data_IF_465383937116
#
_entry.id   IF_465383937116
#
_cell.length_a   1.000
_cell.length_b   1.000
_cell.length_c   1.000
_cell.angle_alpha   90.00
_cell.angle_beta   90.00
_cell.angle_gamma   90.00
#
_symmetry.space_group_name_H-M   'P 1'
#
loop_
_entity.id
_entity.type
_entity.pdbx_description
1 polymer ?
#
# COMPACT_ATOMS: atom_id res chain seq x y z
N UNK A 1 27.56 -2.18 -7.31
CA UNK A 1 27.98 -1.12 -6.29
C UNK A 1 27.41 -0.32 -8.15
N UNK A 2 26.08 0.86 -7.11
CA UNK A 2 25.51 1.42 -8.40
C UNK A 2 26.70 2.75 -8.66
N UNK A 3 26.40 2.76 -10.15
CA UNK A 3 27.31 4.45 -10.46
C UNK A 3 27.06 5.56 -9.97
N UNK A 4 27.92 6.88 -9.79
CA UNK A 4 27.18 7.85 -10.06
C UNK A 4 26.03 8.52 -10.91
N UNK A 5 26.43 7.89 -11.97
CA UNK A 5 25.49 8.40 -12.96
C UNK A 5 24.28 8.09 -12.47
N UNK A 6 24.23 6.86 -12.50
CA UNK A 6 22.85 5.83 -12.06
C UNK A 6 22.27 6.86 -11.19
N UNK A 7 22.87 6.54 -9.96
CA UNK A 7 22.51 7.47 -8.66
C UNK A 7 21.49 9.10 -8.86
N UNK A 8 22.63 9.81 -9.84
CA UNK A 8 22.00 11.31 -10.25
C UNK A 8 20.59 11.29 -11.33
N UNK A 9 20.52 10.12 -12.23
CA UNK A 9 19.10 9.88 -12.64
C UNK A 9 17.89 9.46 -12.26
N UNK A 10 18.45 8.36 -11.22
CA UNK A 10 17.30 7.43 -10.00
C UNK A 10 17.02 9.26 -9.65
N UNK A 11 18.16 10.15 -8.93
CA UNK A 11 17.22 11.40 -8.02
C UNK A 11 16.38 11.89 -8.55
N UNK A 12 16.90 12.13 -9.99
CA UNK A 12 15.76 13.69 -10.96
C UNK A 12 14.80 13.25 -10.82
N UNK A 13 14.77 11.61 -11.76
CA UNK A 13 13.59 10.97 -12.05
C UNK A 13 12.78 11.51 -10.84
N UNK A 14 12.85 10.52 -10.01
CA UNK A 14 12.11 10.84 -8.75
C UNK A 14 12.03 12.00 -7.79
N UNK A 15 12.77 12.72 -8.03
CA UNK A 15 11.87 13.61 -7.30
C UNK A 15 11.21 14.79 -7.78
N UNK A 16 11.03 14.66 -9.93
CA UNK A 16 10.57 15.34 -9.96
C UNK A 16 9.51 14.41 -10.59
N UNK A 17 9.10 13.73 -10.32
CA UNK A 17 7.59 12.54 -9.99
C UNK A 17 6.95 13.07 -8.37
N UNK A 18 8.01 13.23 -7.76
CA UNK A 18 7.42 13.20 -6.12
C UNK A 18 6.83 14.25 -5.82
N UNK A 19 7.25 15.49 -6.98
CA UNK A 19 6.52 16.59 -6.43
C UNK A 19 5.10 17.13 -7.02
N UNK A 20 4.83 16.57 -8.02
CA UNK A 20 2.95 16.41 -8.25
C UNK A 20 2.79 15.57 -7.92
N UNK A 21 3.57 14.10 -7.65
CA UNK A 21 2.66 13.25 -6.45
C UNK A 21 2.11 13.69 -5.32
N UNK A 22 2.89 14.13 -4.63
CA UNK A 22 2.83 15.03 -3.00
C UNK A 22 1.52 15.93 -3.35
N UNK A 23 1.40 16.74 -4.78
CA UNK A 23 0.68 18.36 -4.69
C UNK A 23 -0.93 16.68 -5.22
N UNK A 24 -0.94 15.88 -5.65
CA UNK A 24 -1.85 15.16 -6.09
C UNK A 24 -2.68 14.57 -4.75
N UNK A 25 -1.50 13.91 -4.26
CA UNK A 25 -2.49 13.25 -2.64
C UNK A 25 -2.99 14.40 -1.94
N UNK A 26 -2.49 15.59 -1.50
CA UNK A 26 -2.81 16.55 -1.04
C UNK A 26 -4.16 17.22 -1.20
N UNK A 27 -4.21 17.20 -2.64
CA UNK A 27 -5.27 17.63 -3.27
C UNK A 27 -6.80 16.51 -2.99
N UNK A 28 -6.13 15.61 -3.30
CA UNK A 28 -7.28 14.30 -2.64
C UNK A 28 -7.50 14.02 -1.47
N UNK A 29 -7.16 14.37 -0.86
CA UNK A 29 -7.19 14.51 0.85
C UNK A 29 -8.06 15.37 1.16
N UNK A 30 -7.72 16.90 0.74
CA UNK A 30 -8.30 17.87 0.79
C UNK A 30 -9.74 17.54 0.35
N UNK A 31 -10.39 17.09 -1.58
CA UNK A 31 -11.10 17.12 -1.73
C UNK A 31 -11.83 16.39 -0.87
N UNK A 32 -11.81 14.88 0.11
CA UNK A 32 -12.16 14.15 0.15
C UNK A 32 -12.62 14.18 1.77
N UNK A 33 -11.92 15.35 2.76
CA UNK A 33 -12.13 15.59 3.41
C UNK A 33 -13.47 17.31 3.65
N UNK A 34 -13.12 17.96 2.55
CA UNK A 34 -13.94 18.63 2.51
C UNK A 34 -15.02 18.74 2.37
N UNK A 35 -15.37 17.33 1.33
CA UNK A 35 -16.87 17.17 1.11
C UNK A 35 -17.22 16.16 2.21
N UNK A 36 -18.13 16.40 3.37
CA UNK A 36 -18.74 15.37 4.21
C UNK A 36 -19.85 14.81 3.60
N UNK A 37 -19.98 14.25 2.48
CA UNK A 37 -20.64 13.72 1.60
C UNK A 37 -19.95 12.40 0.90
N UNK A 38 -18.90 12.94 0.33
CA UNK A 38 -17.42 12.13 -0.10
C UNK A 38 -17.45 11.54 1.24
N UNK A 39 -16.64 12.24 2.62
CA UNK A 39 -16.45 11.21 3.95
C UNK A 39 -17.28 9.91 4.52
N UNK A 40 -18.59 10.46 4.49
CA UNK A 40 -19.50 9.85 5.01
C UNK A 40 -19.75 7.98 4.20
N UNK A 41 -19.64 7.65 2.95
CA UNK A 41 -19.64 7.19 2.13
C UNK A 41 -18.53 6.26 2.75
N UNK A 42 -18.97 4.92 2.71
CA UNK A 42 -18.02 3.86 3.79
C UNK A 42 -16.96 3.55 2.81
N UNK A 43 -16.78 3.50 1.35
CA UNK A 43 -15.65 3.10 0.44
C UNK A 43 -14.85 4.37 0.46
N UNK A 44 -15.21 5.44 0.82
CA UNK A 44 -14.19 6.47 0.76
C UNK A 44 -13.08 6.35 2.03
N UNK A 45 -13.62 5.70 3.27
CA UNK A 45 -12.57 5.53 4.26
C UNK A 45 -11.59 4.89 4.39
N UNK A 46 -11.83 3.73 3.71
CA UNK A 46 -10.86 2.46 3.50
C UNK A 46 -9.69 3.52 2.30
N UNK A 47 -10.48 4.10 1.32
CA UNK A 47 -9.53 4.95 0.50
C UNK A 47 -9.04 5.68 0.82
N UNK A 48 -9.29 6.54 2.09
CA UNK A 48 -9.22 7.76 2.46
C UNK A 48 -7.18 7.47 3.42
N UNK A 49 -7.45 6.00 3.99
CA UNK A 49 -6.35 5.60 4.92
C UNK A 49 -5.57 5.11 3.94
N UNK A 50 -6.11 4.63 2.69
CA UNK A 50 -4.53 4.33 1.89
C UNK A 50 -3.94 5.52 1.26
N UNK A 51 -4.94 6.41 0.84
CA UNK A 51 -4.08 7.84 0.07
C UNK A 51 -3.02 8.45 1.83
N UNK A 52 -3.59 8.20 2.77
CA UNK A 52 -2.55 8.56 3.81
C UNK A 52 -1.77 7.97 3.83
N UNK A 53 -1.65 6.59 3.90
CA UNK A 53 -0.59 5.94 3.90
C UNK A 53 0.46 6.11 3.16
N UNK A 54 -0.04 6.30 1.53
CA UNK A 54 0.81 6.39 0.25
C UNK A 54 1.53 7.92 0.60
N UNK A 55 1.14 8.68 0.86
CA UNK A 55 1.39 9.73 1.23
C UNK A 55 2.48 9.83 2.22
N UNK A 56 2.40 9.15 3.55
CA UNK A 56 3.22 9.17 4.50
C UNK A 56 4.52 8.59 3.77
N UNK A 57 4.74 7.45 3.07
CA UNK A 57 5.55 6.36 2.43
C UNK A 57 6.20 7.44 1.64
N UNK A 58 5.78 8.49 0.66
CA UNK A 58 6.16 9.33 -0.16
C UNK A 58 6.67 10.60 0.65
N UNK A 59 6.77 11.12 1.93
CA UNK A 59 6.72 11.56 2.75
C UNK A 59 8.55 11.73 3.89
N UNK A 60 8.34 10.18 3.99
CA UNK A 60 9.64 9.54 4.90
C UNK A 60 10.23 9.21 3.76
N UNK A 61 9.90 7.51 3.49
CA UNK A 61 10.44 6.45 2.76
C UNK A 61 11.80 7.06 1.44
N UNK A 62 10.72 7.87 0.91
CA UNK A 62 11.12 8.42 -0.61
C UNK A 62 12.31 9.43 -0.51
N UNK A 63 11.91 9.99 0.77
CA UNK A 63 12.56 11.31 1.25
C UNK A 63 13.88 10.58 1.56
N UNK A 64 14.06 9.46 2.20
CA UNK A 64 15.09 9.22 2.97
C UNK A 64 16.14 8.46 1.63
N UNK A 65 15.53 7.65 0.79
CA UNK A 65 15.94 7.43 -0.54
C UNK A 65 16.54 8.69 -1.58
N UNK A 66 16.10 9.35 -1.77
CA UNK A 66 16.27 10.68 -2.26
C UNK A 66 18.14 11.09 -1.51
N UNK A 67 17.64 11.44 -0.29
CA UNK A 67 18.90 12.19 0.16
C UNK A 67 19.90 10.99 0.34
N UNK A 68 19.73 9.79 0.18
CA UNK A 68 20.65 8.56 0.12
C UNK A 68 20.93 8.92 -1.47
N UNK A 69 20.18 8.89 -2.68
CA UNK A 69 20.70 8.93 -4.10
C UNK A 69 21.45 10.00 -4.15
N UNK A 70 21.84 11.10 -3.76
CA UNK A 70 21.98 12.03 -3.58
C UNK A 70 23.95 12.30 -3.02
N UNK A 71 23.50 11.53 -1.65
CA UNK A 71 25.15 11.67 -0.45
C UNK A 71 25.89 10.30 -1.05
N UNK A 72 25.11 9.18 -1.34
CA UNK A 72 25.40 7.89 -1.92
C UNK A 72 25.87 6.90 -0.69
N UNK A 73 25.63 7.63 0.73
CA UNK A 73 25.34 7.16 1.94
C UNK A 73 24.59 7.24 2.65
N UNK A 74 24.01 6.17 3.51
CA UNK A 74 23.34 6.62 4.60
C UNK A 74 23.38 7.69 5.96
N UNK A 75 23.07 8.20 5.85
CA UNK A 75 23.60 9.74 6.76
C UNK A 75 22.27 9.80 8.17
N UNK A 76 22.03 9.80 9.08
CA UNK A 76 22.98 9.39 9.87
C UNK A 76 24.16 8.10 10.07
N UNK A 77 24.74 7.26 10.06
CA UNK A 77 25.76 5.85 9.94
C UNK A 77 25.70 5.33 11.22
N UNK A 78 24.72 5.06 11.55
CA UNK A 78 24.08 4.39 12.81
C UNK A 78 23.13 3.73 12.80
N UNK A 79 23.41 2.45 13.19
CA UNK A 79 22.58 1.35 13.16
C UNK A 79 21.73 1.76 13.39
N UNK A 80 20.53 2.21 14.70
CA UNK A 80 19.43 2.61 15.30
C UNK A 80 18.60 3.39 13.86
N UNK A 81 19.44 3.95 13.10
CA UNK A 81 18.74 4.79 12.17
C UNK A 81 18.12 3.87 10.40
N UNK A 82 19.22 3.21 10.91
CA UNK A 82 19.15 1.82 9.52
C UNK A 82 17.48 0.88 10.25
N UNK A 83 18.17 0.58 11.57
CA UNK A 83 16.61 -0.02 12.11
C UNK A 83 15.30 0.44 11.82
N UNK A 84 15.22 1.84 12.15
CA UNK A 84 13.98 2.65 11.81
C UNK A 84 13.74 2.66 10.27
N UNK A 85 14.90 2.60 9.30
CA UNK A 85 14.20 3.17 8.09
C UNK A 85 13.54 1.90 7.52
N UNK A 86 14.63 0.94 7.48
CA UNK A 86 14.11 -0.49 7.39
C UNK A 86 12.40 -0.66 8.19
N UNK A 87 11.78 -0.41 9.26
CA UNK A 87 10.84 -0.22 10.07
C UNK A 87 9.80 0.48 9.18
N UNK A 88 10.38 1.51 9.20
CA UNK A 88 9.28 2.45 7.92
C UNK A 88 8.96 1.69 6.65
N UNK A 89 9.92 1.43 6.08
CA UNK A 89 9.75 1.04 4.58
C UNK A 89 9.22 -0.42 4.50
N UNK A 90 9.14 -1.06 5.45
CA UNK A 90 8.60 -2.23 5.41
C UNK A 90 7.12 -2.44 6.09
N UNK A 91 7.10 -1.56 7.08
CA UNK A 91 5.57 -1.66 7.42
C UNK A 91 4.39 -0.01 6.69
N UNK A 92 5.30 0.67 6.18
CA UNK A 92 4.46 1.61 4.97
C UNK A 92 4.20 0.93 3.68
N UNK A 93 5.24 -0.12 2.88
CA UNK A 93 5.09 -0.40 1.66
C UNK A 93 3.81 -2.13 1.87
N UNK A 94 4.00 -2.80 3.10
CA UNK A 94 2.73 -3.85 3.74
C UNK A 94 1.88 -3.62 3.80
N UNK A 95 1.65 -2.23 4.78
CA UNK A 95 0.33 -1.73 4.96
C UNK A 95 0.37 -1.09 3.64
N UNK A 96 0.32 -0.29 2.58
CA UNK A 96 -0.21 0.57 1.47
C UNK A 96 -0.73 -0.99 0.76
N UNK A 97 0.07 -2.28 0.02
CA UNK A 97 0.08 -2.86 -0.21
C UNK A 97 -1.32 -3.86 -0.17
N UNK A 98 -1.73 -3.95 1.29
CA UNK A 98 -2.78 -4.91 2.22
C UNK A 98 -4.00 -3.86 1.95
N UNK A 99 -3.86 -2.22 2.57
CA UNK A 99 -4.83 -1.65 2.24
C UNK A 99 -5.23 -1.74 0.64
N UNK A 100 -4.36 -1.91 -0.07
CA UNK A 100 -4.76 -1.51 -1.70
C UNK A 100 -5.37 -2.79 -1.77
N UNK A 101 -5.29 -4.32 -1.45
CA UNK A 101 -6.04 -5.47 -1.63
C UNK A 101 -7.62 -5.00 -1.19
N UNK A 102 -7.33 -4.72 0.30
CA UNK A 102 -8.65 -4.46 1.23
C UNK A 102 -9.20 -3.65 0.39
N UNK A 103 -9.21 -2.38 -0.09
CA UNK A 103 -9.76 -2.08 -1.09
C UNK A 103 -10.47 -2.05 -2.51
N UNK A 104 -9.51 -3.69 -3.01
CA UNK A 104 -9.85 -3.94 -4.08
C UNK A 104 -10.96 -4.58 -3.80
N UNK A 105 -11.34 -5.60 -3.01
CA UNK A 105 -12.16 -6.73 -2.07
C UNK A 105 -13.33 -5.87 -1.85
N UNK A 106 -13.01 -4.65 -0.91
CA UNK A 106 -14.32 -4.04 -0.32
C UNK A 106 -15.06 -3.72 -1.50
N UNK A 107 -14.47 -2.99 -3.02
CA UNK A 107 -15.15 -2.23 -3.70
C UNK A 107 -16.08 -3.87 -4.46
N UNK A 108 -15.51 -4.80 -4.79
CA UNK A 108 -16.28 -5.80 -4.90
C UNK A 108 -17.51 -6.51 -3.84
N UNK A 109 -17.85 -5.82 -2.45
CA UNK A 109 -18.64 -6.25 -1.74
C UNK A 109 -19.58 -5.04 -2.01
N UNK A 110 -18.82 -3.98 -1.79
CA UNK A 110 -19.97 -2.50 -1.55
C UNK A 110 -21.17 -3.01 -3.53
N UNK A 111 -20.30 -3.17 -4.84
CA UNK A 111 -21.39 -3.64 -5.72
C UNK A 111 -21.95 -4.24 -5.62
N UNK A 112 -22.00 -5.85 -5.45
CA UNK A 112 -22.73 -6.78 -5.47
C UNK A 112 -23.28 -6.89 -4.11
N UNK A 113 -22.79 -6.89 -2.97
CA UNK A 113 -23.26 -7.20 -1.88
C UNK A 113 -23.81 -6.39 -0.66
N UNK A 114 -24.11 -5.08 -1.47
CA UNK A 114 -24.40 -4.10 -0.17
C UNK A 114 -25.74 -4.38 0.46
N UNK A 115 -26.09 -5.39 0.12
CA UNK A 115 -27.88 -5.45 0.97
C UNK A 115 -27.59 -6.33 2.00
N UNK A 116 -26.86 -7.37 1.70
CA UNK A 116 -26.53 -8.61 2.80
C UNK A 116 -25.24 -7.87 3.83
N UNK A 117 -24.34 -7.95 3.38
CA UNK A 117 -23.46 -7.94 3.72
C UNK A 117 -23.25 -6.38 4.90
N UNK A 118 -24.00 -5.55 4.43
CA UNK A 118 -23.33 -4.24 4.88
C UNK A 118 -25.03 -3.10 5.54
N UNK A 119 -25.78 -4.31 5.84
CA UNK A 119 -26.83 -4.07 6.44
C UNK A 119 -27.35 -3.76 7.95
N UNK A 120 -26.63 -4.18 8.60
CA UNK A 120 -26.22 -4.39 10.51
C UNK A 120 -25.29 -3.65 10.71
N UNK A 121 -24.94 -2.27 11.65
CA UNK A 121 -24.16 -1.97 12.31
C UNK A 121 -22.45 -3.20 12.74
N UNK A 122 -23.43 -4.06 13.32
CA UNK A 122 -22.12 -5.49 13.40
C UNK A 122 -21.41 -5.66 12.33
N UNK A 123 -22.63 -5.78 11.01
CA UNK A 123 -21.65 -6.81 9.46
C UNK A 123 -20.71 -5.69 9.60
N UNK A 124 -21.49 -4.46 9.30
CA UNK A 124 -20.19 -3.20 9.26
C UNK A 124 -19.16 -3.22 9.07
N UNK A 125 -18.97 -3.39 11.21
CA UNK A 125 -17.96 -3.14 11.76
C UNK A 125 -16.94 -4.82 11.18
N UNK A 126 -17.81 -5.86 11.41
CA UNK A 126 -16.88 -6.95 10.97
C UNK A 126 -16.34 -7.06 9.51
N UNK A 127 -17.02 -6.20 8.68
CA UNK A 127 -16.63 -6.62 7.07
C UNK A 127 -16.02 -4.98 6.62
N UNK A 128 -15.77 -4.04 7.19
CA UNK A 128 -15.07 -2.68 6.72
C UNK A 128 -14.12 -2.41 8.11
N UNK A 129 -14.47 -2.01 8.68
CA UNK A 129 -13.40 -1.84 9.98
C UNK A 129 -12.43 -2.32 10.67
N UNK A 130 -13.14 -3.64 10.85
CA UNK A 130 -12.48 -4.95 11.66
C UNK A 130 -10.77 -5.39 10.69
N UNK A 131 -11.16 -5.15 9.46
CA UNK A 131 -10.44 -5.78 8.36
C UNK A 131 -9.15 -4.74 8.23
N UNK A 132 -9.33 -3.44 8.76
CA UNK A 132 -8.26 -2.29 8.54
C UNK A 132 -7.71 -2.65 9.83
N UNK A 133 -8.40 -2.16 10.81
CA UNK A 133 -8.13 -2.79 12.65
C UNK A 133 -7.28 -4.02 12.79
N UNK A 134 -7.52 -4.93 11.82
CA UNK A 134 -6.46 -6.23 12.09
C UNK A 134 -5.12 -5.99 11.31
N UNK A 135 -5.22 -5.37 9.51
CA UNK A 135 -4.29 -5.30 8.98
C UNK A 135 -3.12 -4.15 9.72
N UNK A 136 -4.18 -3.20 10.08
CA UNK A 136 -3.22 -2.20 10.60
C UNK A 136 -2.15 -3.02 12.15
N UNK A 137 -3.08 -3.22 13.02
CA UNK A 137 -2.26 -4.30 14.06
C UNK A 137 -1.37 -4.84 13.77
N UNK A 138 -1.43 -6.05 13.08
CA UNK A 138 -1.08 -7.40 12.56
C UNK A 138 0.04 -6.58 12.20
N UNK A 139 0.84 -6.07 10.95
CA UNK A 139 1.30 -5.77 10.29
C UNK A 139 2.37 -4.58 11.34
N UNK A 140 1.81 -3.87 12.04
CA UNK A 140 2.59 -2.82 12.83
C UNK A 140 3.61 -4.11 14.02
N UNK A 141 2.55 -4.77 14.79
CA UNK A 141 3.17 -5.85 15.29
C UNK A 141 4.50 -6.65 14.93
N UNK A 142 4.11 -7.29 13.97
CA UNK A 142 4.97 -8.43 12.96
C UNK A 142 5.76 -7.38 12.26
N UNK A 143 6.23 -5.96 12.06
CA UNK A 143 7.53 -5.36 11.76
C UNK A 143 8.21 -4.99 12.89
N UNK A 144 7.46 -4.78 14.17
CA UNK A 144 8.22 -4.20 15.44
C UNK A 144 9.09 -5.20 15.66
N UNK A 145 8.23 -6.49 15.82
CA UNK A 145 8.97 -7.95 15.81
C UNK A 145 10.07 -8.45 15.14
N UNK A 146 10.62 -7.86 13.67
CA UNK A 146 11.66 -8.13 12.74
C UNK A 146 12.64 -7.13 13.07
N UNK A 147 11.84 -5.83 13.03
CA UNK A 147 13.25 -4.80 13.47
C UNK A 147 13.44 -4.47 14.73
N UNK A 148 13.00 -5.27 15.77
CA UNK A 148 13.36 -4.56 16.77
C UNK A 148 13.49 -6.02 18.07
N UNK A 149 13.13 -6.85 18.14
CA UNK A 149 12.70 -7.84 18.93
C UNK A 149 13.76 -9.23 18.38
N UNK A 150 13.73 -9.64 17.22
CA UNK A 150 14.03 -10.40 16.30
C UNK A 150 15.66 -10.94 16.56
N UNK A 151 15.91 -11.98 17.37
CA UNK A 151 17.36 -12.07 17.61
C UNK A 151 18.21 -12.86 16.57
N UNK A 152 18.62 -11.51 15.81
CA UNK A 152 19.37 -11.51 14.82
C UNK A 152 20.31 -10.71 14.30
N UNK A 153 21.45 -10.61 14.39
CA UNK A 153 22.36 -9.70 14.26
C UNK A 153 22.34 -8.88 12.98
N UNK A 154 22.62 -7.50 13.18
CA UNK A 154 22.37 -6.81 11.81
C UNK A 154 23.25 -6.09 11.17
N UNK A 155 24.20 -6.65 10.18
CA UNK A 155 25.14 -5.95 9.75
C UNK A 155 24.99 -4.81 8.36
N UNK A 156 24.57 -3.56 8.58
CA UNK A 156 23.96 -2.56 8.04
C UNK A 156 25.21 -1.94 6.83
N UNK A 157 24.46 -2.05 5.44
CA UNK A 157 26.05 -1.59 4.69
C UNK A 157 25.35 -0.12 4.92
N UNK A 158 25.91 0.87 4.98
CA UNK A 158 25.94 2.23 4.78
C UNK A 158 26.18 2.88 3.46
N UNK A 159 26.70 2.22 2.88
CA UNK A 159 26.67 2.28 1.20
C UNK A 159 25.56 1.68 0.30
N UNK A 160 24.39 1.21 0.88
CA UNK A 160 23.40 1.10 0.27
C UNK A 160 21.99 1.20 0.88
N UNK A 161 21.12 1.58 -0.23
CA UNK A 161 19.68 1.71 0.05
C UNK A 161 19.36 0.74 1.38
N UNK A 162 18.82 1.59 2.37
CA UNK A 162 17.81 1.05 3.44
C UNK A 162 18.77 -0.22 4.24
N UNK A 163 20.29 0.24 3.89
CA UNK A 163 21.22 -0.19 4.53
C UNK A 163 21.22 -1.49 4.51
N UNK A 164 21.18 -2.03 3.13
CA UNK A 164 21.31 -3.28 2.87
C UNK A 164 19.90 -4.22 3.52
N UNK A 165 18.66 -3.93 4.39
CA UNK A 165 18.03 -4.89 4.79
C UNK A 165 18.48 -5.18 6.07
N UNK A 166 17.14 -6.05 7.32
CA UNK A 166 17.31 -6.50 8.40
C UNK A 166 17.94 -8.54 7.88
N UNK A 167 18.68 -8.11 8.72
CA UNK A 167 19.15 -9.75 8.41
C UNK A 167 18.15 -10.68 8.44
N UNK A 168 16.80 -10.88 9.20
CA UNK A 168 15.47 -11.77 9.26
C UNK A 168 15.23 -12.29 7.36
N UNK A 169 16.46 -11.12 6.61
CA UNK A 169 15.51 -11.35 4.96
C UNK A 169 16.77 -12.71 4.56
N UNK A 170 18.35 -12.32 5.47
CA UNK A 170 18.80 -13.12 4.78
C UNK A 170 19.46 -14.17 5.70
N UNK A 171 19.15 -14.60 6.71
CA UNK A 171 19.49 -15.08 8.03
C UNK A 171 18.17 -16.22 8.53
N UNK A 172 17.04 -15.76 8.09
CA UNK A 172 16.00 -16.43 8.40
C UNK A 172 14.99 -16.71 7.30
N UNK A 173 15.34 -17.59 6.31
CA UNK A 173 14.51 -17.58 4.85
C UNK A 173 13.03 -17.93 5.76
N UNK A 174 12.72 -18.86 6.05
CA UNK A 174 11.04 -18.63 6.41
C UNK A 174 10.58 -17.49 7.08
N UNK A 175 11.10 -16.53 7.58
CA UNK A 175 10.64 -15.02 7.77
C UNK A 175 10.34 -14.36 6.82
N UNK A 176 11.43 -14.62 5.95
CA UNK A 176 12.01 -13.76 4.69
C UNK A 176 11.18 -14.28 3.28
N UNK A 177 10.94 -15.16 3.65
CA UNK A 177 9.81 -15.56 2.26
C UNK A 177 8.58 -15.44 2.94
N UNK A 178 7.99 -15.57 4.37
CA UNK A 178 6.70 -15.33 4.81
C UNK A 178 6.26 -13.47 4.62
N UNK A 179 7.45 -12.82 4.44
CA UNK A 179 7.20 -11.55 4.54
C UNK A 179 7.11 -11.25 2.85
N UNK A 180 7.64 -11.76 2.24
CA UNK A 180 7.89 -11.52 0.51
C UNK A 180 6.26 -11.97 -0.03
N UNK A 181 5.97 -13.04 0.17
CA UNK A 181 4.92 -13.94 -0.14
C UNK A 181 3.50 -13.10 0.32
N UNK A 182 3.44 -13.22 1.83
CA UNK A 182 2.55 -12.42 2.43
C UNK A 182 1.73 -11.13 2.35
N UNK A 183 3.40 -10.35 2.65
CA UNK A 183 2.35 -8.86 2.27
C UNK A 183 2.95 -8.21 1.02
N UNK A 184 3.43 -8.86 -0.05
CA UNK A 184 3.90 -8.56 -1.36
C UNK A 184 3.39 -9.56 -2.57
N UNK A 185 3.83 -10.41 -2.32
CA UNK A 185 3.21 -11.45 -3.72
C UNK A 185 1.83 -11.65 -4.15
N UNK A 186 0.98 -12.35 -2.94
CA UNK A 186 -0.06 -12.51 -2.69
C UNK A 186 -0.98 -11.64 -2.59
N UNK A 187 -1.01 -10.82 -2.04
CA UNK A 187 -1.48 -9.35 -2.38
C UNK A 187 -2.01 -8.72 -3.62
N UNK A 188 -0.34 -8.94 -4.27
CA UNK A 188 -0.49 -7.97 -5.94
C UNK A 188 -1.55 -8.72 -6.75
N UNK A 189 -1.28 -10.44 -6.63
CA UNK A 189 -1.51 -11.43 -7.53
C UNK A 189 -3.24 -10.92 -7.52
N UNK A 190 -3.28 -11.16 -6.02
CA UNK A 190 -5.09 -10.87 -5.91
C UNK A 190 -5.31 -10.02 -6.30
N UNK A 191 -4.82 -8.76 -6.46
CA UNK A 191 -5.29 -6.99 -6.85
C UNK A 191 -5.55 -7.00 -8.39
N UNK A 192 -4.75 -8.07 -9.09
CA UNK A 192 -4.89 -7.95 -10.45
C UNK A 192 -5.91 -8.74 -11.09
N UNK A 193 -5.94 -9.98 -10.00
CA UNK A 193 -7.30 -11.18 -10.14
C UNK A 193 -8.54 -10.44 -9.93
N UNK A 194 -8.99 -9.88 -8.87
CA UNK A 194 -9.76 -9.00 -8.43
C UNK A 194 -10.41 -8.14 -9.29
N UNK A 195 -9.32 -7.23 -10.04
CA UNK A 195 -9.35 -5.89 -10.79
C UNK A 195 -10.29 -6.25 -11.92
N UNK A 196 -9.51 -7.54 -12.59
CA UNK A 196 -9.65 -8.21 -14.08
C UNK A 196 -11.32 -8.53 -14.15
N UNK A 197 -11.55 -8.92 -12.95
CA UNK A 197 -12.67 -9.97 -12.26
C UNK A 197 -14.06 -8.43 -12.47
N UNK A 198 -13.34 -7.70 -11.93
CA UNK A 198 -14.35 -6.80 -11.50
C UNK A 198 -14.95 -6.15 -13.31
N UNK A 199 -13.67 -5.36 -13.88
CA UNK A 199 -13.33 -5.52 -15.09
C UNK A 199 -14.41 -6.27 -16.54
N UNK A 200 -14.17 -6.92 -16.27
CA UNK A 200 -14.80 -8.24 -17.28
C UNK A 200 -16.79 -8.38 -16.87
N UNK A 201 -16.79 -8.16 -15.54
CA UNK A 201 -17.68 -8.38 -15.23
C UNK A 201 -18.88 -6.88 -15.41
N UNK A 202 -18.07 -5.66 -15.20
CA UNK A 202 -18.76 -4.40 -15.78
C UNK A 202 -18.74 -4.41 -16.82
N UNK A 203 -18.19 -4.79 -17.66
CA UNK A 203 -18.39 -4.79 -19.36
C UNK A 203 -19.39 -6.06 -19.58
N UNK A 204 -19.18 -7.25 -19.37
CA UNK A 204 -20.31 -8.13 -19.46
C UNK A 204 -21.77 -7.28 -18.96
N UNK A 205 -22.13 -7.20 -17.75
CA UNK A 205 -23.43 -6.37 -17.22
C UNK A 205 -24.17 -5.15 -18.30
N UNK A 206 -22.76 -4.75 -18.52
CA UNK A 206 -22.82 -3.38 -19.41
C UNK A 206 -23.21 -3.99 -21.56
N UNK A 207 -22.82 -4.99 -21.61
CA UNK A 207 -23.14 -5.84 -22.44
C UNK A 207 -24.73 -5.97 -22.94
N UNK A 208 -24.57 -6.86 -21.76
CA UNK A 208 -25.94 -7.98 -21.83
C UNK A 208 -27.43 -6.86 -21.26
N UNK A 209 -27.36 -5.43 -20.57
CA UNK A 209 -27.85 -4.28 -20.73
C UNK A 209 -28.34 -3.72 -22.14
N UNK A 210 -27.51 -3.39 -22.84
CA UNK A 210 -27.42 -2.92 -23.72
C UNK A 210 -28.24 -3.82 -24.97
N UNK A 211 -27.67 -5.31 -24.80
CA UNK A 211 -28.82 -6.09 -25.86
C UNK A 211 -30.04 -6.48 -25.74
N UNK A 212 -30.33 -6.49 -24.15
CA UNK A 212 -31.79 -6.36 -23.50
C UNK A 212 -32.53 -5.33 -24.23
N UNK A 213 -32.16 -3.93 -23.65
CA UNK A 213 -32.59 -2.82 -24.47
C UNK A 213 -33.16 -2.54 -25.45
N UNK A 214 -32.27 -3.22 -27.04
CA UNK A 214 -32.33 -3.19 -28.37
C UNK A 214 -33.29 -4.40 -28.57
N UNK A 215 -33.56 -4.81 -27.52
CA UNK A 215 -35.01 -6.37 -27.91
C UNK A 215 -35.99 -5.46 -27.10
N UNK A 216 -36.08 -4.99 -26.19
CA UNK A 216 -37.43 -3.97 -25.92
C UNK A 216 -38.36 -2.76 -26.91
N UNK A 217 -36.62 -2.31 -28.06
CA UNK A 217 -37.59 -1.33 -29.07
C UNK A 217 -37.95 -2.43 -30.63
N UNK A 218 -38.32 -3.48 -30.22
CA UNK A 218 -38.51 -4.39 -31.15
C UNK A 218 -40.18 -5.11 -30.97
N UNK A 219 -40.27 -4.69 -29.90
CA UNK A 219 -41.67 -5.08 -29.56
C UNK A 219 -42.95 -3.74 -29.44
#
# INVERSE_FOLDING_TARGET
METIESRRIKFCVLLSIQIPSITCYIGLIYNTVSNRGTLRALQNHALFFLLVADLLAILTDLCMVLDFLRTGVVIPSIDVYCRIWNFIDLFLYGLVSILMLWTTIERHIFIFHHGELLNTRIKRFCFHYGPLIFAFGYLLMFYIYIAFIHPCENHFDYNQVVCAGLCFATDTPVLGIYDQLVHSIVPSILICILNLGLWIRVIWQKYYRMRRSLEWQQH
#
